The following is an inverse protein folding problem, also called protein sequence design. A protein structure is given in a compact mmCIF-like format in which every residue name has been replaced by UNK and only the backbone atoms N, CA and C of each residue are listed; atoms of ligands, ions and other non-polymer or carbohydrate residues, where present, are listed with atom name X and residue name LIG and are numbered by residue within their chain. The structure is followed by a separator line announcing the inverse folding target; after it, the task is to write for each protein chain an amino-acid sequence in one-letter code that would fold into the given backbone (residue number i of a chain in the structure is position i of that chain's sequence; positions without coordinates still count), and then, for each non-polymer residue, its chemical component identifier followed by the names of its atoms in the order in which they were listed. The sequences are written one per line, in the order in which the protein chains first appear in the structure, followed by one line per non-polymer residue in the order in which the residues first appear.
data_IF_085312683511
#
_entry.id   IF_085312683511
#
_cell.length_a   1.000
_cell.length_b   1.000
_cell.length_c   1.000
_cell.angle_alpha   90.00
_cell.angle_beta   90.00
_cell.angle_gamma   90.00
#
_symmetry.space_group_name_H-M   'P 1'
#
loop_
_entity.id
_entity.type
_entity.pdbx_description
1 polymer ?
#
# COMPACT_ATOMS: atom_id res chain seq x y z
N UNK A 1 23.80 15.34 -8.97
CA UNK A 1 23.00 13.58 -9.51
C UNK A 1 22.15 14.00 -9.77
N UNK A 2 21.00 12.95 -10.94
CA UNK A 2 19.89 13.35 -11.31
C UNK A 2 18.86 12.49 -9.98
N UNK A 3 17.67 13.67 -10.25
CA UNK A 3 16.70 13.15 -9.44
C UNK A 3 16.08 12.20 -10.03
N UNK A 4 15.65 12.60 -11.54
CA UNK A 4 15.36 11.49 -11.82
C UNK A 4 15.57 9.91 -11.92
N UNK A 5 16.44 9.23 -11.74
CA UNK A 5 17.28 8.38 -11.25
C UNK A 5 16.64 7.59 -10.06
N UNK A 6 16.66 8.73 -8.82
CA UNK A 6 16.59 8.67 -7.59
C UNK A 6 14.79 8.12 -7.41
N UNK A 7 14.02 9.27 -8.18
CA UNK A 7 12.64 8.49 -8.08
C UNK A 7 12.26 7.33 -9.10
N UNK A 8 13.29 7.30 -10.00
CA UNK A 8 12.69 5.52 -10.78
C UNK A 8 12.92 4.25 -9.40
N UNK A 9 14.26 4.69 -8.74
CA UNK A 9 15.03 3.51 -7.34
C UNK A 9 13.38 3.64 -6.42
N UNK A 10 12.98 4.52 -6.04
CA UNK A 10 12.29 5.01 -5.05
C UNK A 10 10.63 4.37 -5.78
N UNK A 11 10.54 4.58 -7.19
CA UNK A 11 9.02 3.64 -7.48
C UNK A 11 9.37 2.27 -7.74
N UNK A 12 10.12 1.74 -7.97
CA UNK A 12 10.24 0.40 -8.18
C UNK A 12 10.21 -0.22 -6.43
N UNK A 13 11.31 0.40 -5.60
CA UNK A 13 10.75 -0.24 -4.16
C UNK A 13 9.40 -0.36 -3.50
N UNK A 14 9.14 1.00 -3.74
CA UNK A 14 7.50 1.02 -3.22
C UNK A 14 6.28 0.07 -4.19
N UNK A 15 6.91 0.00 -5.53
CA UNK A 15 5.81 -0.85 -5.99
C UNK A 15 6.16 -2.46 -6.04
N UNK A 16 7.38 -2.86 -5.60
CA UNK A 16 7.87 -4.17 -4.81
C UNK A 16 6.93 -3.83 -3.61
N UNK A 17 7.03 -3.02 -2.67
CA UNK A 17 6.52 -3.40 -1.78
C UNK A 17 4.90 -3.71 -1.26
N UNK A 18 4.20 -2.95 -2.66
CA UNK A 18 3.07 -3.36 -2.85
C UNK A 18 2.65 -4.56 -3.31
N UNK A 19 3.66 -4.84 -4.38
CA UNK A 19 3.56 -6.09 -5.11
C UNK A 19 3.37 -7.39 -3.77
N UNK A 20 4.42 -7.59 -3.21
CA UNK A 20 4.92 -8.40 -2.08
C UNK A 20 3.52 -8.68 -0.89
N UNK A 21 2.96 -7.43 -0.17
CA UNK A 21 1.81 -7.23 0.32
C UNK A 21 0.77 -8.12 -0.36
N UNK A 22 0.04 -7.01 -1.09
CA UNK A 22 -0.77 -7.87 -2.14
C UNK A 22 -1.07 -9.65 -2.56
N UNK A 23 0.69 -9.99 -3.05
CA UNK A 23 0.66 -11.44 -2.79
C UNK A 23 0.86 -12.07 -1.23
N UNK A 24 1.39 -11.39 -0.35
CA UNK A 24 1.40 -12.54 1.35
C UNK A 24 0.02 -12.24 1.56
N UNK A 25 -0.79 -10.95 1.58
CA UNK A 25 -2.44 -10.93 2.13
C UNK A 25 -3.23 -11.26 1.07
N UNK A 26 -2.84 -11.88 0.17
CA UNK A 26 -3.97 -12.98 -0.67
C UNK A 26 -4.68 -13.78 0.02
N UNK A 27 -6.03 -13.97 -0.35
CA UNK A 27 -7.10 -14.91 0.51
C UNK A 27 -7.21 -15.41 -1.13
N UNK A 28 -8.21 -16.88 -1.05
CA UNK A 28 -8.97 -17.59 -1.53
C UNK A 28 -10.04 -18.13 -1.63
N UNK A 29 -10.92 -18.32 -0.06
CA UNK A 29 -11.92 -18.59 0.44
C UNK A 29 -12.89 -17.37 0.94
N UNK A 30 -13.94 -17.05 1.11
CA UNK A 30 -14.89 -16.19 1.05
C UNK A 30 -15.74 -16.86 2.38
N UNK A 31 -16.09 -16.42 3.30
CA UNK A 31 -16.63 -16.85 4.46
C UNK A 31 -16.96 -16.20 5.37
N UNK A 32 -18.31 -16.20 6.09
CA UNK A 32 -18.73 -15.43 7.06
C UNK A 32 -19.33 -14.00 6.85
N UNK A 33 -18.79 -13.34 6.17
CA UNK A 33 -18.54 -12.22 5.44
C UNK A 33 -16.67 -11.24 5.93
N UNK A 34 -16.13 -12.70 5.97
CA UNK A 34 -14.79 -12.32 6.01
C UNK A 34 -13.73 -13.37 4.73
N UNK A 35 -12.82 -12.77 3.92
CA UNK A 35 -11.67 -13.27 3.42
C UNK A 35 -10.50 -14.55 4.59
N UNK A 36 -10.42 -15.86 4.30
CA UNK A 36 -8.79 -16.22 5.15
C UNK A 36 -8.12 -16.20 3.86
N UNK A 37 -6.73 -16.10 4.55
CA UNK A 37 -5.82 -15.82 3.76
C UNK A 37 -4.98 -17.15 3.45
N UNK A 38 -4.73 -17.22 2.40
CA UNK A 38 -4.09 -18.63 1.71
C UNK A 38 -3.48 -19.56 2.80
N UNK A 39 -2.62 -18.56 3.32
CA UNK A 39 -1.83 -19.26 4.78
C UNK A 39 -2.23 -18.55 6.19
N UNK A 40 -2.15 -19.53 7.10
CA UNK A 40 -2.34 -19.08 8.24
C UNK A 40 -1.27 -17.78 8.57
N UNK A 41 -1.69 -17.15 9.11
CA UNK A 41 -0.73 -16.21 10.07
C UNK A 41 -1.50 -15.48 10.86
N UNK A 42 -0.06 -15.44 12.01
CA UNK A 42 -0.84 -14.15 13.16
C UNK A 42 -0.10 -13.00 12.68
N UNK A 43 -0.90 -12.03 13.89
CA UNK A 43 -0.59 -11.02 14.07
C UNK A 43 0.82 -9.79 13.98
N UNK A 44 1.81 -10.84 14.27
CA UNK A 44 3.31 -10.39 14.51
C UNK A 44 3.41 -10.98 13.15
N UNK A 45 3.71 -11.84 12.73
CA UNK A 45 4.43 -12.41 11.54
C UNK A 45 3.59 -11.33 10.33
N UNK A 46 2.73 -10.90 10.74
CA UNK A 46 1.53 -9.84 9.13
C UNK A 46 3.13 -8.44 9.50
N UNK A 47 3.21 -8.28 10.68
CA UNK A 47 4.06 -6.80 11.01
C UNK A 47 5.10 -7.03 11.16
N UNK A 48 5.77 -8.04 11.25
CA UNK A 48 7.28 -8.35 10.77
C UNK A 48 7.30 -8.43 9.18
N UNK A 49 6.84 -9.20 8.74
CA UNK A 49 6.83 -9.10 7.20
C UNK A 49 6.11 -8.16 6.50
N UNK A 50 5.21 -6.88 6.88
CA UNK A 50 5.17 -5.55 6.36
C UNK A 50 6.33 -4.72 6.41
N UNK A 51 7.01 -4.71 7.57
CA UNK A 51 8.14 -3.70 8.16
C UNK A 51 9.53 -4.24 7.13
N UNK A 52 10.00 -5.76 7.13
CA UNK A 52 10.74 -6.26 5.87
C UNK A 52 10.42 -6.00 4.48
N UNK A 53 9.28 -5.45 4.30
CA UNK A 53 8.66 -5.27 2.82
C UNK A 53 8.60 -3.80 2.64
N UNK A 54 9.11 -2.55 3.33
CA UNK A 54 9.39 -1.75 2.54
C UNK A 54 7.86 -0.79 3.37
N UNK A 55 7.50 -0.88 4.27
CA UNK A 55 6.40 -0.54 5.27
C UNK A 55 6.84 0.31 6.88
N UNK A 56 6.80 1.48 6.80
CA UNK A 56 6.88 1.81 8.26
C UNK A 56 6.06 1.37 9.07
N UNK A 57 6.53 1.18 10.71
CA UNK A 57 6.13 0.76 11.48
C UNK A 57 4.47 1.32 11.87
N UNK A 58 4.25 2.41 11.45
CA UNK A 58 3.30 3.07 11.96
C UNK A 58 2.36 2.34 10.68
N UNK A 59 2.56 2.33 9.33
CA UNK A 59 1.90 2.33 8.36
C UNK A 59 1.62 1.07 8.44
N UNK A 60 2.47 -0.06 8.72
CA UNK A 60 2.57 -1.46 9.19
C UNK A 60 0.92 -1.79 10.10
N UNK A 61 1.32 -1.26 10.73
CA UNK A 61 -0.03 -1.02 12.26
C UNK A 61 -1.23 -0.27 11.44
N UNK A 62 -1.43 0.25 11.02
CA UNK A 62 -2.50 0.66 10.41
C UNK A 62 -3.20 -0.01 8.93
N UNK A 63 -1.93 -0.70 8.08
CA UNK A 63 -2.65 -1.44 7.01
C UNK A 63 -3.23 -2.98 8.00
N UNK A 64 -2.95 -2.89 9.11
CA UNK A 64 -2.86 -4.44 9.94
C UNK A 64 -4.79 -4.40 10.65
N UNK A 65 -4.95 -3.04 11.31
CA UNK A 65 -5.72 -2.38 12.17
C UNK A 65 -6.85 -2.04 11.00
N UNK A 66 -6.53 -1.52 9.49
CA UNK A 66 -7.74 -1.19 9.02
C UNK A 66 -8.32 -2.65 8.13
N UNK A 67 -7.44 -3.71 7.82
CA UNK A 67 -7.73 -4.40 6.74
C UNK A 67 -7.67 -6.01 7.31
N UNK A 68 -7.14 -6.38 8.43
CA UNK A 68 -7.47 -7.79 9.52
C UNK A 68 -7.90 -7.76 10.52
N UNK A 69 -9.35 -8.80 10.41
CA UNK A 69 -9.74 -8.95 11.60
C UNK A 69 -8.97 -10.56 12.27
N UNK A 70 -8.99 -10.59 13.85
CA UNK A 70 -7.90 -11.49 14.36
C UNK A 70 -9.46 -12.17 14.94
N UNK A 71 -9.63 -13.69 14.03
CA UNK A 71 -10.58 -14.67 14.61
C UNK A 71 -10.09 -15.47 15.98
N UNK A 72 -10.31 -14.95 17.47
CA UNK A 72 -9.48 -15.73 18.59
C UNK A 72 -10.14 -17.72 18.25
N UNK A 73 -11.01 -18.01 17.75
CA UNK A 73 -11.16 -19.49 17.46
C UNK A 73 -10.68 -20.15 16.68
N UNK A 74 -10.34 -19.85 15.26
CA UNK A 74 -9.19 -19.98 14.39
C UNK A 74 -7.77 -19.86 14.74
N UNK A 75 -7.88 -18.60 16.04
CA UNK A 75 -6.44 -18.04 15.71
C UNK A 75 -5.89 -17.82 14.29
N UNK A 76 -6.63 -17.31 13.30
CA UNK A 76 -6.45 -16.84 11.67
C UNK A 76 -6.43 -15.69 11.35
N UNK A 77 -5.29 -14.87 10.77
CA UNK A 77 -6.20 -13.50 9.98
C UNK A 77 -7.17 -13.65 8.87
N UNK A 78 -8.15 -12.85 9.28
CA UNK A 78 -9.23 -12.50 8.04
C UNK A 78 -9.21 -11.30 7.52
N UNK A 79 -8.83 -11.26 5.95
CA UNK A 79 -9.09 -10.40 5.37
C UNK A 79 -10.42 -9.67 5.34
N UNK A 80 -10.99 -8.28 6.31
CA UNK A 80 -12.02 -7.71 6.27
C UNK A 80 -12.40 -7.31 4.58
N UNK A 81 -13.25 -7.80 4.06
CA UNK A 81 -13.78 -7.11 2.86
C UNK A 81 -13.95 -5.21 2.59
N UNK A 82 -13.30 -4.43 2.53
CA UNK A 82 -13.04 -3.22 2.07
C UNK A 82 -12.93 -2.94 0.60
N UNK A 83 -13.51 -1.92 0.19
CA UNK A 83 -13.70 -1.23 -1.26
C UNK A 83 -11.82 -1.36 -1.33
N UNK A 84 -10.97 -1.62 -2.00
CA UNK A 84 -9.47 -2.23 -2.30
C UNK A 84 -9.02 -0.65 -1.96
N UNK A 85 -8.31 -0.12 -1.43
CA UNK A 85 -7.21 0.92 -1.23
C UNK A 85 -6.37 0.74 -2.89
N UNK A 86 -6.48 1.54 -3.79
CA UNK A 86 -5.59 0.86 -4.80
C UNK A 86 -3.88 1.30 -4.68
N UNK A 87 -2.95 0.11 -4.75
CA UNK A 87 -1.99 -0.11 -4.89
C UNK A 87 -1.15 0.67 -6.00
N UNK A 88 0.05 1.12 -5.63
CA UNK A 88 1.07 1.66 -6.99
C UNK A 88 1.47 0.49 -7.53
N UNK A 89 1.41 0.45 -9.47
CA UNK A 89 1.59 -0.71 -10.09
C UNK A 89 2.76 -0.13 -10.88
N UNK A 90 3.87 -1.07 -11.30
CA UNK A 90 4.72 -1.29 -12.38
C UNK A 90 4.16 -0.54 -13.73
N UNK A 91 2.84 -0.51 -13.67
CA UNK A 91 2.17 -0.17 -15.04
C UNK A 91 1.37 1.53 -15.07
N UNK A 92 1.87 1.88 -14.07
CA UNK A 92 0.77 2.99 -13.42
C UNK A 92 2.53 4.54 -13.68
N UNK A 93 3.50 3.95 -13.76
CA UNK A 93 4.80 5.18 -13.56
C UNK A 93 4.28 5.42 -14.78
N UNK A 94 3.98 5.72 -16.15
CA UNK A 94 3.60 6.84 -17.18
C UNK A 94 2.27 7.55 -16.71
N UNK A 95 1.55 7.71 -15.59
CA UNK A 95 1.08 8.30 -14.88
C UNK A 95 1.43 8.51 -13.71
N UNK A 96 2.57 8.39 -12.92
CA UNK A 96 2.51 8.53 -11.86
C UNK A 96 3.16 9.65 -11.41
N UNK A 97 3.13 10.91 -11.04
CA UNK A 97 3.91 12.25 -11.20
C UNK A 97 4.66 12.38 -9.42
N UNK A 98 5.76 12.63 -9.51
CA UNK A 98 6.24 12.48 -7.97
C UNK A 98 7.10 13.90 -7.83
N UNK A 99 7.15 13.99 -6.37
CA UNK A 99 7.46 15.06 -5.72
C UNK A 99 8.78 14.83 -4.79
N UNK A 100 9.89 15.46 -4.77
CA UNK A 100 10.85 15.48 -3.65
C UNK A 100 10.81 16.54 -3.03
N UNK A 101 10.42 15.70 -1.66
CA UNK A 101 10.49 16.95 -0.67
C UNK A 101 12.03 17.67 0.03
N UNK A 102 12.89 16.33 -0.06
CA UNK A 102 14.63 16.42 0.14
C UNK A 102 14.86 15.18 -0.46
N UNK A 103 16.16 15.01 -0.43
CA UNK A 103 16.46 13.78 -0.95
C UNK A 103 16.66 12.44 -0.50
N UNK A 104 15.74 12.26 1.04
CA UNK A 104 15.55 10.87 1.63
C UNK A 104 13.85 11.12 2.07
N UNK A 105 13.19 11.75 0.44
CA UNK A 105 12.16 11.98 1.09
C UNK A 105 10.67 12.23 -0.67
N UNK A 106 10.14 11.62 -0.78
CA UNK A 106 9.48 11.66 -1.91
C UNK A 106 7.67 11.33 -2.53
N UNK A 107 7.52 12.09 -2.40
CA UNK A 107 5.43 11.54 -2.85
C UNK A 107 5.30 10.97 -4.11
N UNK A 108 4.44 9.83 -4.14
CA UNK A 108 3.72 9.66 -5.63
C UNK A 108 2.64 9.84 -5.67
N UNK A 109 1.74 10.40 -6.73
CA UNK A 109 0.91 10.86 -6.69
C UNK A 109 0.09 9.88 -7.84
N UNK A 110 -1.03 9.07 -8.25
CA UNK A 110 -1.70 8.90 -9.11
C UNK A 110 -3.24 9.27 -9.24
N UNK A 111 -3.58 9.72 -10.01
CA UNK A 111 -4.95 10.21 -10.60
C UNK A 111 -5.72 8.98 -10.93
N UNK A 112 -7.02 9.13 -10.77
CA UNK A 112 -8.47 8.38 -11.40
C UNK A 112 -9.52 9.39 -11.63
N UNK A 113 -10.03 8.54 -12.37
CA UNK A 113 -11.41 9.63 -13.21
C UNK A 113 -11.88 8.01 -13.46
N UNK A 114 -13.81 8.76 -12.84
CA UNK A 114 -14.87 7.71 -13.26
C UNK A 114 -14.48 6.21 -13.15
N UNK A 115 -13.85 5.94 -11.44
CA UNK A 115 -13.12 4.68 -11.24
C UNK A 115 -14.53 3.82 -10.41
N UNK A 116 -15.27 5.12 -9.23
CA UNK A 116 -16.35 4.44 -9.40
C UNK A 116 -17.65 4.88 -9.34
N UNK A 117 -17.68 6.23 -9.48
CA UNK A 117 -18.89 6.64 -10.50
C UNK A 117 -18.43 7.83 -11.88
N UNK A 118 -19.71 8.23 -12.71
CA UNK A 118 -18.72 9.19 -13.72
C UNK A 118 -19.29 10.16 -12.79
N UNK A 119 -18.22 11.15 -12.83
CA UNK A 119 -17.63 12.10 -12.83
C UNK A 119 -16.89 12.60 -11.72
N UNK A 120 -16.35 11.15 -11.02
CA UNK A 120 -15.61 10.95 -9.63
C UNK A 120 -13.91 11.53 -10.31
N UNK A 121 -12.98 11.61 -8.90
CA UNK A 121 -12.02 11.88 -9.21
C UNK A 121 -11.25 11.37 -8.13
N UNK A 122 -10.47 10.49 -8.31
CA UNK A 122 -9.57 10.26 -6.82
C UNK A 122 -8.19 10.62 -7.62
N UNK A 123 -7.73 10.88 -5.83
CA UNK A 123 -6.01 10.75 -5.90
C UNK A 123 -5.56 9.80 -4.78
N UNK A 124 -4.85 8.66 -5.54
CA UNK A 124 -4.12 7.90 -4.74
C UNK A 124 -2.36 8.51 -4.33
N UNK A 125 -2.27 9.11 -3.06
CA UNK A 125 -0.87 9.66 -2.33
C UNK A 125 -0.14 8.64 -1.73
N UNK A 126 1.28 8.45 -2.04
CA UNK A 126 1.99 7.59 -1.37
C UNK A 126 3.39 8.51 -1.14
N UNK A 127 3.65 8.09 0.22
CA UNK A 127 5.17 9.33 0.56
C UNK A 127 6.19 8.07 0.85
N UNK A 128 7.22 8.05 0.14
CA UNK A 128 8.30 6.92 0.88
C UNK A 128 9.65 7.84 1.22
N UNK A 129 10.50 7.42 2.18
CA UNK A 129 11.51 7.71 3.32
C UNK A 129 12.38 6.96 2.59
N UNK A 130 13.60 7.32 2.32
CA UNK A 130 15.15 6.82 2.45
C UNK A 130 15.79 6.75 3.54
N UNK A 131 16.26 5.43 4.09
CA UNK A 131 16.88 5.20 4.86
C UNK A 131 18.34 4.40 4.78
N UNK A 132 19.63 5.08 4.47
CA UNK A 132 20.30 4.91 4.02
C UNK A 132 20.41 4.57 2.27
N UNK A 133 20.12 3.49 1.86
CA UNK A 133 19.96 2.92 -0.05
C UNK A 133 18.71 2.20 0.21
N UNK A 134 18.10 2.01 0.94
CA UNK A 134 16.20 1.43 1.32
C UNK A 134 15.36 2.54 1.08
N UNK A 135 14.05 2.17 -0.02
CA UNK A 135 13.17 2.76 0.51
C UNK A 135 11.80 2.55 1.11
N UNK A 136 11.34 3.33 2.22
CA UNK A 136 9.83 2.09 2.89
C UNK A 136 8.65 3.56 2.66
N UNK A 137 8.05 2.59 2.46
CA UNK A 137 6.41 3.93 2.42
C UNK A 137 6.12 3.77 4.07
N UNK A 138 5.87 5.48 3.82
CA UNK A 138 5.62 5.85 5.62
C UNK A 138 4.02 6.47 5.46
N UNK A 139 3.79 7.02 4.27
CA UNK A 139 1.74 7.16 4.27
C UNK A 139 1.48 6.78 2.97
N UNK A 140 0.60 5.94 2.89
CA UNK A 140 -0.75 5.60 1.97
C UNK A 140 -2.34 6.03 2.18
N UNK A 141 -2.70 6.38 1.04
CA UNK A 141 -3.91 7.28 1.10
C UNK A 141 -4.61 7.55 -0.22
N UNK A 142 -5.81 7.66 -0.31
CA UNK A 142 -6.49 7.66 -1.12
C UNK A 142 -7.68 8.75 -0.62
N UNK A 143 -7.26 10.00 -1.62
CA UNK A 143 -8.22 11.27 -1.40
C UNK A 143 -9.51 11.34 -2.51
N UNK A 144 -10.47 11.57 -2.09
CA UNK A 144 -11.57 12.09 -3.50
C UNK A 144 -11.18 13.37 -3.55
N UNK A 145 -11.08 14.10 -4.63
CA UNK A 145 -11.14 15.06 -4.76
C UNK A 145 -12.48 15.72 -5.04
N UNK A 146 -12.36 16.34 -4.03
CA UNK A 146 -13.88 17.40 -3.62
C UNK A 146 -13.96 18.29 -4.64
N UNK A 147 -14.81 18.61 -5.80
CA UNK A 147 -14.88 19.56 -6.99
C UNK A 147 -14.97 20.75 -6.08
N UNK A 148 -14.34 21.54 -6.32
CA UNK A 148 -14.54 23.10 -5.58
C UNK A 148 -15.75 23.59 -6.62
#
# INVERSE_FOLDING_TARGET
MDKSIFAEKAFFSVTASFAAMTDYLSANNYKDGYYTLKERKDRKEVFEFLQQNGFDASLAFRIISSYLLWDSDSAEALLIPARSLPTLQLKDRPKTEYYFLNSNYVIFRLHFYDCYQIGDQYSLFIAANRDEEEWFISEWQLFEAVSN
#
